data_IF_172994237210
#
_entry.id   IF_172994237210
#
_cell.length_a   1.000
_cell.length_b   1.000
_cell.length_c   1.000
_cell.angle_alpha   90.00
_cell.angle_beta   90.00
_cell.angle_gamma   90.00
#
_symmetry.space_group_name_H-M   'P 1'
#
loop_
_entity.id
_entity.type
_entity.pdbx_description
1 polymer ?
#
# COMPACT_ATOMS: atom_id res chain seq x y z
N UNK A 1 -49.12 4.90 -3.83
CA UNK A 1 -49.00 4.24 -4.64
C UNK A 1 -48.17 5.36 -6.08
N UNK A 2 -46.98 4.76 -6.44
CA UNK A 2 -46.15 5.23 -7.46
C UNK A 2 -45.07 4.49 -7.34
N UNK A 3 -44.71 3.22 -8.19
CA UNK A 3 -43.62 2.46 -8.49
C UNK A 3 -42.73 2.90 -9.52
N UNK A 4 -41.09 2.80 -9.27
CA UNK A 4 -39.89 3.37 -9.90
C UNK A 4 -39.42 1.65 -9.97
N UNK A 5 -39.30 1.30 -11.38
CA UNK A 5 -38.61 -0.17 -11.91
C UNK A 5 -37.11 0.55 -11.83
N UNK A 6 -36.08 -0.58 -10.67
CA UNK A 6 -34.86 -0.42 -11.39
C UNK A 6 -34.57 -1.03 -12.77
N UNK A 7 -33.81 0.20 -13.51
CA UNK A 7 -33.01 -0.51 -14.61
C UNK A 7 -31.61 -1.15 -14.03
N UNK A 8 -31.80 -2.54 -14.41
CA UNK A 8 -30.47 -3.49 -14.69
C UNK A 8 -29.43 -2.95 -15.85
N UNK A 9 -28.46 -2.46 -15.63
CA UNK A 9 -27.08 -2.37 -16.45
C UNK A 9 -26.45 -3.77 -16.30
N UNK A 10 -26.61 -4.53 -16.93
CA UNK A 10 -25.31 -5.16 -17.39
C UNK A 10 -23.96 -4.70 -17.98
N UNK A 11 -22.94 -4.81 -17.66
CA UNK A 11 -21.84 -4.68 -18.50
C UNK A 11 -20.55 -6.03 -18.17
N UNK A 12 -21.18 -6.46 -19.50
CA UNK A 12 -20.08 -8.14 -19.90
C UNK A 12 -18.86 -8.03 -20.36
N UNK A 13 -17.92 -8.43 -19.99
CA UNK A 13 -16.86 -8.64 -20.19
C UNK A 13 -16.67 -9.03 -21.57
N UNK A 14 -16.20 -8.20 -23.00
CA UNK A 14 -15.38 -9.37 -23.71
C UNK A 14 -14.00 -8.70 -24.36
N UNK A 15 -12.96 -9.18 -24.40
CA UNK A 15 -11.85 -9.48 -25.06
C UNK A 15 -11.05 -10.67 -24.61
N UNK A 16 -11.79 -11.87 -25.45
CA UNK A 16 -10.60 -13.12 -25.98
C UNK A 16 -9.73 -12.59 -26.80
N UNK A 17 -8.97 -12.54 -27.22
CA UNK A 17 -7.82 -12.24 -28.35
C UNK A 17 -6.06 -13.49 -28.41
N UNK A 18 -6.67 -14.68 -28.66
CA UNK A 18 -5.24 -15.63 -29.23
C UNK A 18 -4.96 -14.83 -30.60
N UNK A 19 -3.27 -14.61 -30.31
CA UNK A 19 -2.15 -14.61 -31.35
C UNK A 19 -1.29 -15.30 -31.28
N UNK A 20 -1.04 -15.96 -31.71
CA UNK A 20 0.36 -17.12 -31.76
C UNK A 20 1.63 -16.18 -32.14
N UNK A 21 3.07 -16.96 -32.20
CA UNK A 21 4.35 -17.31 -32.76
C UNK A 21 4.87 -16.25 -33.06
N UNK A 22 6.02 -15.93 -32.67
CA UNK A 22 6.97 -15.15 -33.40
C UNK A 22 8.53 -15.17 -32.57
N UNK A 23 9.30 -16.42 -32.94
CA UNK A 23 10.35 -16.89 -32.45
C UNK A 23 11.72 -15.44 -33.63
N UNK A 24 12.29 -15.18 -32.40
CA UNK A 24 13.81 -14.29 -32.78
C UNK A 24 15.05 -15.16 -32.21
N UNK A 25 15.54 -15.92 -33.15
CA UNK A 25 16.97 -16.22 -33.11
C UNK A 25 17.97 -14.50 -32.85
N UNK A 26 18.97 -15.03 -31.99
CA UNK A 26 20.15 -13.94 -31.96
C UNK A 26 21.31 -14.95 -31.77
N UNK A 27 22.20 -15.31 -32.36
CA UNK A 27 22.94 -16.12 -32.71
C UNK A 27 24.04 -15.19 -32.77
N UNK A 28 25.19 -14.93 -31.52
CA UNK A 28 26.36 -14.43 -31.50
C UNK A 28 27.59 -15.13 -31.92
N UNK A 29 27.65 -15.21 -33.21
CA UNK A 29 29.00 -15.63 -33.49
C UNK A 29 30.21 -15.16 -33.15
N UNK A 30 30.76 -15.73 -32.68
CA UNK A 30 32.63 -15.13 -32.64
C UNK A 30 33.23 -14.93 -33.92
N UNK A 31 33.35 -14.57 -34.79
CA UNK A 31 34.55 -14.68 -35.86
C UNK A 31 35.84 -13.73 -35.97
N UNK A 32 36.58 -14.07 -35.54
CA UNK A 32 38.05 -13.02 -35.51
C UNK A 32 39.20 -14.59 -36.68
N UNK A 33 38.97 -14.30 -37.96
CA UNK A 33 39.82 -15.14 -38.43
C UNK A 33 40.42 -13.77 -39.51
N UNK A 34 41.33 -13.07 -39.24
CA UNK A 34 42.35 -11.86 -39.98
C UNK A 34 43.35 -12.77 -40.69
N UNK A 35 43.46 -12.97 -42.33
CA UNK A 35 44.43 -13.67 -42.90
C UNK A 35 45.34 -12.56 -43.06
N UNK A 36 46.44 -12.91 -42.36
CA UNK A 36 47.97 -12.00 -42.75
C UNK A 36 48.60 -12.75 -44.06
N UNK A 37 48.61 -12.96 -45.40
CA UNK A 37 49.34 -13.23 -46.62
C UNK A 37 49.34 -12.65 -47.59
N UNK A 38 50.67 -11.82 -47.23
CA UNK A 38 51.00 -10.98 -49.02
C UNK A 38 52.58 -11.56 -48.99
N UNK A 39 53.33 -12.08 -49.79
CA UNK A 39 54.52 -12.67 -50.27
C UNK A 39 55.21 -11.29 -50.94
N UNK A 40 56.59 -11.61 -50.48
CA UNK A 40 57.83 -11.13 -51.35
C UNK A 40 58.94 -12.34 -50.97
N UNK A 41 59.41 -12.97 -52.30
CA UNK A 41 60.14 -13.80 -52.83
C UNK A 41 61.78 -13.31 -52.20
N UNK A 42 63.03 -13.96 -52.25
CA UNK A 42 64.57 -13.76 -52.32
C UNK A 42 65.27 -12.39 -52.28
N UNK A 43 65.69 -12.12 -51.72
CA UNK A 43 66.89 -11.59 -51.45
C UNK A 43 67.89 -12.55 -50.46
N UNK A 44 68.99 -12.60 -50.84
CA UNK A 44 70.24 -13.23 -50.34
C UNK A 44 70.90 -11.61 -49.55
N UNK A 45 70.93 -11.68 -48.48
CA UNK A 45 72.10 -11.15 -47.81
C UNK A 45 71.76 -10.74 -46.56
N UNK A 46 72.35 -10.85 -44.97
CA UNK A 46 71.72 -10.89 -43.79
C UNK A 46 71.85 -9.33 -43.13
N UNK A 47 71.80 -8.61 -43.93
CA UNK A 47 72.82 -7.55 -43.87
C UNK A 47 71.77 -5.59 -44.30
N UNK A 48 70.50 -6.39 -44.44
CA UNK A 48 69.89 -5.23 -44.74
C UNK A 48 68.31 -5.58 -44.29
N UNK A 49 68.04 -6.57 -43.93
CA UNK A 49 66.49 -6.69 -42.72
C UNK A 49 66.81 -5.41 -41.38
N UNK A 50 67.89 -5.07 -40.89
CA UNK A 50 67.50 -4.70 -39.76
C UNK A 50 67.71 -2.91 -39.90
N UNK A 51 67.49 -2.45 -41.42
CA UNK A 51 67.24 -0.86 -41.44
C UNK A 51 65.86 -0.44 -41.77
N UNK A 52 65.01 -1.53 -42.31
CA UNK A 52 63.63 -1.03 -42.51
C UNK A 52 62.89 -1.20 -41.80
N UNK A 53 63.02 -2.07 -40.72
CA UNK A 53 61.85 -2.32 -39.23
C UNK A 53 62.05 -0.92 -38.51
N UNK A 54 63.60 -0.34 -38.41
CA UNK A 54 63.69 0.83 -37.80
C UNK A 54 63.22 1.77 -38.09
N UNK A 55 62.69 2.44 -39.80
CA UNK A 55 62.09 2.81 -39.86
C UNK A 55 60.47 3.48 -39.75
N UNK A 56 59.53 2.21 -39.44
CA UNK A 56 58.34 2.39 -39.16
C UNK A 56 57.85 2.31 -37.57
N UNK A 57 58.69 1.98 -37.12
CA UNK A 57 58.40 2.28 -35.48
C UNK A 57 58.40 3.84 -34.55
N UNK A 58 58.97 4.59 -36.01
CA UNK A 58 59.06 6.14 -34.80
C UNK A 58 58.65 6.97 -35.45
N UNK A 59 57.67 6.91 -36.00
CA UNK A 59 56.57 7.85 -36.57
C UNK A 59 55.33 8.26 -36.38
N UNK A 60 54.82 6.91 -35.53
CA UNK A 60 53.15 6.81 -34.62
C UNK A 60 53.28 6.83 -33.29
N UNK A 61 54.29 7.43 -32.64
CA UNK A 61 54.47 7.60 -31.52
C UNK A 61 53.65 8.58 -30.48
N UNK A 62 52.60 9.25 -31.16
CA UNK A 62 52.20 10.37 -30.17
C UNK A 62 50.55 10.12 -30.08
N UNK A 63 49.95 9.00 -30.95
CA UNK A 63 48.63 8.40 -30.76
C UNK A 63 47.96 7.58 -29.90
N UNK A 64 48.35 6.67 -29.24
CA UNK A 64 48.25 5.43 -28.86
C UNK A 64 48.37 5.67 -27.14
N UNK A 65 47.99 6.69 -26.48
CA UNK A 65 47.96 6.90 -25.34
C UNK A 65 46.94 7.85 -24.54
N UNK A 66 46.11 7.83 -25.67
CA UNK A 66 44.97 8.86 -25.57
C UNK A 66 43.42 8.16 -25.90
N UNK A 67 43.56 6.89 -25.54
CA UNK A 67 42.88 6.28 -25.49
C UNK A 67 42.45 4.59 -24.87
N UNK A 68 43.29 4.87 -23.41
CA UNK A 68 43.11 3.95 -22.32
C UNK A 68 42.90 4.53 -20.94
N UNK A 69 42.09 5.90 -20.74
CA UNK A 69 41.80 6.40 -19.63
C UNK A 69 40.58 6.52 -19.19
N UNK A 70 39.22 6.05 -20.45
CA UNK A 70 38.15 5.78 -20.24
C UNK A 70 37.14 4.17 -20.21
N UNK A 71 37.98 3.44 -19.82
CA UNK A 71 37.37 2.12 -19.84
C UNK A 71 37.63 1.51 -18.42
N UNK A 72 37.64 2.26 -17.11
CA UNK A 72 37.23 1.75 -15.87
C UNK A 72 35.66 2.08 -15.44
N UNK A 73 35.11 2.01 -16.43
CA UNK A 73 33.28 2.23 -16.26
C UNK A 73 33.74 0.85 -14.75
N UNK A 74 33.89 0.95 -13.54
CA UNK A 74 33.97 0.41 -12.41
C UNK A 74 32.21 -0.42 -13.00
N UNK A 75 32.43 -1.62 -12.26
CA UNK A 75 31.30 -2.50 -12.52
C UNK A 75 30.73 -1.81 -10.81
N UNK A 76 30.31 -1.29 -10.32
CA UNK A 76 29.36 -1.28 -9.19
C UNK A 76 28.94 -2.63 -8.82
N UNK A 77 29.58 -3.50 -8.20
CA UNK A 77 28.66 -4.08 -7.36
C UNK A 77 27.49 -3.26 -7.03
N UNK A 78 26.24 -4.00 -7.34
CA UNK A 78 24.92 -3.34 -6.62
C UNK A 78 25.21 -4.14 -5.18
N UNK A 79 25.91 -2.88 -4.27
CA UNK A 79 26.08 -2.96 -2.80
C UNK A 79 24.54 -2.41 -2.50
N UNK A 80 24.01 -3.24 -2.05
CA UNK A 80 22.69 -2.51 -1.22
C UNK A 80 21.98 -1.81 -1.86
N UNK A 81 21.01 -1.96 -2.94
CA UNK A 81 19.60 -1.64 -3.04
C UNK A 81 18.76 -2.21 -1.93
N UNK A 82 18.44 -1.27 -1.34
CA UNK A 82 17.64 -1.58 0.10
C UNK A 82 16.36 -2.31 -0.74
N UNK A 83 15.72 -3.11 -0.60
CA UNK A 83 14.20 -4.18 -1.05
C UNK A 83 13.19 -2.91 -0.72
N UNK A 84 12.65 -2.89 -2.19
CA UNK A 84 11.43 -1.73 -2.70
C UNK A 84 10.39 -2.04 -1.54
N UNK A 85 10.04 -1.46 -1.05
CA UNK A 85 9.06 -1.56 0.26
C UNK A 85 7.78 -2.26 -0.32
N UNK A 86 7.79 -3.52 0.38
CA UNK A 86 6.75 -4.38 -0.36
C UNK A 86 5.13 -4.16 -0.23
N UNK A 87 4.83 -3.87 -1.28
CA UNK A 87 2.90 -3.84 -0.87
C UNK A 87 2.05 -4.57 -0.86
N UNK A 88 2.86 -6.21 -0.27
CA UNK A 88 1.83 -7.21 0.26
C UNK A 88 2.62 -7.36 1.83
N UNK A 89 1.61 -7.57 3.01
CA UNK A 89 2.22 -7.89 3.78
C UNK A 89 1.74 -9.33 4.39
N UNK A 90 2.04 -10.19 4.76
CA UNK A 90 1.56 -11.36 5.83
C UNK A 90 1.54 -11.33 6.90
N UNK A 91 0.34 -11.31 7.24
CA UNK A 91 0.16 -11.15 9.08
C UNK A 91 0.34 -12.35 9.85
N UNK A 92 0.25 -13.05 9.36
CA UNK A 92 0.05 -14.75 9.84
C UNK A 92 1.15 -14.91 10.21
N UNK A 93 2.67 -14.87 9.61
CA UNK A 93 4.39 -15.07 9.61
C UNK A 93 4.81 -13.55 10.16
N UNK A 94 4.16 -12.36 10.07
CA UNK A 94 4.97 -11.61 10.51
C UNK A 94 4.34 -10.48 11.98
N UNK A 95 3.04 -10.49 12.19
CA UNK A 95 2.25 -10.36 13.03
C UNK A 95 1.69 -9.31 12.26
N UNK A 96 0.82 -8.10 13.18
CA UNK A 96 0.67 -6.55 12.74
C UNK A 96 1.51 -5.79 13.24
N UNK A 97 2.29 -5.14 12.39
CA UNK A 97 3.20 -3.76 13.03
C UNK A 97 2.60 -2.70 13.99
N UNK A 98 2.91 -2.46 14.90
CA UNK A 98 2.12 -1.02 15.67
C UNK A 98 3.17 0.33 15.15
N UNK A 99 2.64 0.95 13.98
CA UNK A 99 3.51 1.72 13.66
C UNK A 99 2.74 3.25 13.70
N UNK A 100 1.29 3.47 13.85
CA UNK A 100 0.28 4.60 14.08
C UNK A 100 0.96 5.16 14.84
N UNK A 101 1.33 6.30 14.91
CA UNK A 101 1.34 7.84 16.06
C UNK A 101 0.16 8.30 16.66
N UNK A 102 -0.45 8.47 15.85
CA UNK A 102 -1.56 9.63 15.54
C UNK A 102 -2.94 8.96 15.37
N UNK A 103 -4.11 9.14 16.46
CA UNK A 103 -5.25 8.97 16.74
C UNK A 103 -5.84 9.84 15.14
N UNK A 104 -7.00 9.03 14.40
CA UNK A 104 -7.63 9.88 13.46
C UNK A 104 -8.53 10.85 13.64
N UNK A 105 -8.83 10.73 15.04
CA UNK A 105 -9.95 11.52 15.47
C UNK A 105 -9.51 11.94 16.90
N UNK A 106 -10.07 13.10 16.86
CA UNK A 106 -10.26 14.00 18.51
C UNK A 106 -10.97 13.15 19.15
N UNK A 107 -10.10 12.50 20.00
CA UNK A 107 -10.49 11.24 21.35
C UNK A 107 -10.48 11.87 22.05
N UNK A 108 -10.72 13.17 22.97
CA UNK A 108 -11.31 13.92 23.70
C UNK A 108 -12.44 13.84 23.89
N UNK A 109 -13.51 13.54 22.60
CA UNK A 109 -14.87 14.20 21.82
C UNK A 109 -15.29 12.87 22.35
N UNK A 110 -14.80 11.74 22.08
CA UNK A 110 -15.23 10.14 21.92
C UNK A 110 -16.09 9.83 23.03
N UNK A 111 -17.07 9.31 23.17
CA UNK A 111 -17.77 8.71 24.33
C UNK A 111 -17.48 7.35 24.36
N UNK A 112 -17.43 6.57 23.13
CA UNK A 112 -17.78 5.13 23.03
C UNK A 112 -17.24 4.83 21.98
N UNK A 113 -16.04 3.80 21.29
CA UNK A 113 -15.91 3.19 20.10
C UNK A 113 -16.73 1.44 20.42
N UNK A 114 -16.88 0.98 18.58
CA UNK A 114 -17.54 -0.31 18.55
C UNK A 114 -16.41 -0.87 18.85
N UNK A 115 -16.82 -2.19 19.12
CA UNK A 115 -15.21 -3.47 18.85
C UNK A 115 -15.63 -3.65 17.25
N UNK A 116 -14.30 -4.39 16.97
CA UNK A 116 -13.90 -5.23 15.61
C UNK A 116 -14.98 -6.07 15.67
N UNK A 117 -15.68 -6.69 14.69
CA UNK A 117 -16.52 -7.75 14.56
C UNK A 117 -17.56 -7.69 15.38
N UNK A 118 -18.03 -6.15 15.22
CA UNK A 118 -19.17 -6.04 16.04
C UNK A 118 -20.15 -5.48 14.95
N UNK A 119 -21.63 -6.11 15.37
CA UNK A 119 -22.71 -5.94 14.94
C UNK A 119 -23.26 -4.18 14.88
N UNK A 120 -22.07 -3.28 15.03
CA UNK A 120 -22.37 -1.72 14.91
C UNK A 120 -22.58 -1.30 13.57
N UNK A 121 -22.79 -0.69 13.31
CA UNK A 121 -23.87 -0.02 11.83
C UNK A 121 -24.02 -0.90 10.86
N UNK A 122 -23.00 -1.43 9.87
CA UNK A 122 -23.62 -2.67 8.45
C UNK A 122 -22.21 -3.19 8.13
N UNK A 123 -22.82 -4.42 8.08
CA UNK A 123 -22.18 -5.62 7.55
C UNK A 123 -20.90 -5.20 6.74
N UNK A 124 -19.68 -5.42 7.10
CA UNK A 124 -18.41 -4.48 6.27
C UNK A 124 -17.18 -5.88 5.99
N UNK A 125 -17.73 -7.00 5.85
CA UNK A 125 -16.78 -8.27 5.96
C UNK A 125 -15.80 -7.83 4.68
N UNK A 126 -14.28 -8.78 4.94
CA UNK A 126 -13.65 -9.08 3.70
C UNK A 126 -13.78 -10.49 3.57
N UNK A 127 -13.06 -11.04 2.63
CA UNK A 127 -12.86 -12.26 1.75
C UNK A 127 -12.83 -13.54 2.96
N UNK A 128 -12.35 -12.91 4.03
CA UNK A 128 -11.89 -14.21 5.07
C UNK A 128 -13.02 -14.47 6.11
N UNK A 129 -13.60 -13.36 6.79
CA UNK A 129 -14.78 -13.10 7.46
C UNK A 129 -15.93 -12.42 7.06
N UNK A 130 -17.10 -12.95 7.63
CA UNK A 130 -18.70 -12.49 6.64
C UNK A 130 -19.80 -12.76 7.93
N UNK A 131 -20.19 -11.63 7.44
CA UNK A 131 -21.23 -10.74 8.37
C UNK A 131 -21.11 -10.42 9.63
N UNK A 132 -19.81 -9.26 9.48
CA UNK A 132 -19.63 -8.78 10.73
C UNK A 132 -19.08 -7.28 10.45
N UNK A 133 -18.90 -6.65 11.19
CA UNK A 133 -18.04 -5.18 10.97
C UNK A 133 -17.16 -5.10 11.15
N UNK A 134 -16.05 -5.03 10.16
CA UNK A 134 -14.68 -5.01 10.66
C UNK A 134 -14.11 -3.20 10.57
N UNK A 135 -15.29 -2.59 10.55
CA UNK A 135 -14.56 -1.24 11.47
C UNK A 135 -14.56 -0.75 12.30
N UNK A 136 -14.25 0.12 12.79
CA UNK A 136 -14.83 0.82 14.16
C UNK A 136 -15.68 1.98 13.78
N UNK A 137 -16.53 1.94 14.80
CA UNK A 137 -17.29 3.46 14.74
C UNK A 137 -17.02 3.87 16.72
N UNK A 138 -16.72 5.35 16.09
CA UNK A 138 -16.72 6.19 17.01
C UNK A 138 -17.99 7.05 17.63
N UNK A 139 -18.74 7.02 18.39
CA UNK A 139 -19.50 7.74 18.88
C UNK A 139 -19.04 9.30 19.86
N UNK A 140 -19.13 9.76 19.53
CA UNK A 140 -19.13 11.18 20.08
C UNK A 140 -19.86 11.84 21.49
N UNK A 141 -19.43 12.15 22.50
CA UNK A 141 -20.17 12.15 23.52
C UNK A 141 -21.57 13.48 23.38
N UNK A 142 -22.59 12.57 23.94
CA UNK A 142 -24.04 13.21 23.57
C UNK A 142 -23.83 14.99 24.24
N UNK A 143 -22.59 15.92 24.92
CA UNK A 143 -22.57 17.20 24.79
C UNK A 143 -21.46 17.87 23.46
N UNK A 144 -21.20 16.99 22.96
CA UNK A 144 -20.33 17.43 21.98
C UNK A 144 -21.00 17.40 20.57
N UNK A 145 -21.02 18.97 19.65
CA UNK A 145 -21.16 19.36 18.07
C UNK A 145 -20.31 18.02 17.39
N UNK A 146 -21.38 16.79 16.67
CA UNK A 146 -20.65 15.72 16.27
C UNK A 146 -19.98 16.66 14.94
N UNK A 147 -20.49 17.43 14.33
CA UNK A 147 -19.87 18.13 12.99
C UNK A 147 -18.74 18.70 13.36
N UNK A 148 -18.15 19.32 14.43
CA UNK A 148 -16.94 20.10 15.23
C UNK A 148 -15.78 18.94 15.41
N UNK A 149 -16.03 17.54 15.73
CA UNK A 149 -14.85 16.57 16.00
C UNK A 149 -14.03 16.49 14.67
N UNK A 150 -12.33 16.73 15.44
CA UNK A 150 -12.08 16.72 13.85
C UNK A 150 -11.23 15.58 13.40
N UNK A 151 -11.16 15.44 12.16
CA UNK A 151 -10.65 14.04 11.81
C UNK A 151 -9.29 14.36 11.22
N UNK A 152 -8.19 13.51 11.70
CA UNK A 152 -6.47 13.65 10.81
C UNK A 152 -6.32 12.35 10.01
N UNK A 153 -5.10 12.90 9.67
CA UNK A 153 -4.36 11.62 8.51
C UNK A 153 -3.91 11.03 9.69
N UNK A 154 -3.93 9.45 10.03
CA UNK A 154 -3.50 8.60 11.34
C UNK A 154 -1.79 8.62 10.64
N UNK A 155 -1.69 8.14 9.09
CA UNK A 155 -0.40 7.69 8.52
C UNK A 155 0.38 9.28 7.52
N UNK A 156 1.64 9.17 7.24
CA UNK A 156 2.26 9.67 6.20
C UNK A 156 2.02 9.07 4.79
N UNK A 157 1.46 8.88 4.09
CA UNK A 157 1.09 8.02 3.12
C UNK A 157 0.70 9.03 1.51
N UNK A 158 0.15 8.04 0.90
CA UNK A 158 -0.54 8.57 -0.18
C UNK A 158 -1.72 8.08 -0.10
N UNK A 159 -2.54 9.58 -1.02
CA UNK A 159 -3.99 9.10 -1.27
C UNK A 159 -4.69 8.16 -2.56
N UNK A 160 -5.01 6.62 -2.05
CA UNK A 160 -5.29 6.00 -3.35
C UNK A 160 -6.86 6.20 -3.56
N UNK A 161 -7.70 6.72 -2.91
CA UNK A 161 -8.75 6.38 -3.50
C UNK A 161 -9.53 7.91 -2.31
N UNK A 162 -10.65 8.79 -3.20
CA UNK A 162 -11.53 9.49 -2.59
C UNK A 162 -12.63 9.07 -2.83
N UNK A 163 -13.80 9.28 -2.41
CA UNK A 163 -15.08 8.90 -3.00
C UNK A 163 -16.18 10.11 -1.72
N UNK A 164 -17.20 10.31 -2.68
CA UNK A 164 -18.45 11.07 -1.86
C UNK A 164 -19.34 9.84 -1.85
N UNK A 165 -19.94 9.67 -0.47
CA UNK A 165 -20.87 8.66 0.25
C UNK A 165 -22.00 9.78 0.33
N UNK A 166 -22.89 9.01 0.79
CA UNK A 166 -24.16 9.87 1.07
C UNK A 166 -24.13 10.71 2.51
N UNK A 167 -23.36 10.33 3.10
CA UNK A 167 -23.07 11.33 4.20
C UNK A 167 -21.56 11.32 4.12
N UNK A 168 -21.19 12.72 3.75
CA UNK A 168 -19.47 13.16 3.61
C UNK A 168 -18.91 12.11 2.62
N UNK A 169 -17.59 12.32 2.57
CA UNK A 169 -16.56 12.29 2.31
C UNK A 169 -15.97 11.18 2.55
N UNK A 170 -15.46 9.87 1.69
CA UNK A 170 -14.50 8.59 2.25
C UNK A 170 -13.27 8.75 1.45
N UNK A 171 -11.93 8.31 2.26
CA UNK A 171 -10.96 8.31 1.41
C UNK A 171 -10.34 7.54 1.96
N UNK A 172 -9.31 6.84 0.87
CA UNK A 172 -8.16 5.86 1.17
C UNK A 172 -7.04 6.19 1.28
N UNK A 173 -6.11 5.91 2.41
CA UNK A 173 -4.63 6.23 2.30
C UNK A 173 -3.68 5.13 2.35
N UNK A 174 -2.48 5.06 1.61
CA UNK A 174 -1.99 3.87 1.61
C UNK A 174 -0.35 4.72 2.32
N UNK A 175 0.01 3.73 3.43
CA UNK A 175 0.64 4.26 4.33
C UNK A 175 2.69 4.49 3.73
N UNK A 176 2.84 5.43 4.01
CA UNK A 176 4.27 5.01 2.98
C UNK A 176 5.54 4.03 3.77
N UNK A 177 5.47 3.96 5.34
CA UNK A 177 6.06 3.04 5.97
C UNK A 177 5.72 1.71 5.69
N UNK A 178 4.28 1.46 5.25
CA UNK A 178 3.75 -0.26 5.17
C UNK A 178 2.93 0.00 4.15
N UNK A 179 3.29 -0.24 2.95
CA UNK A 179 2.19 0.34 1.47
C UNK A 179 1.11 -0.86 1.72
N UNK A 180 1.48 -1.96 2.39
CA UNK A 180 0.27 -2.98 2.02
C UNK A 180 -0.50 -2.62 3.23
N UNK A 181 -0.58 -2.11 3.82
CA UNK A 181 -1.29 -1.23 4.39
C UNK A 181 -2.45 0.14 4.21
N UNK A 182 -3.62 0.03 4.27
CA UNK A 182 -4.35 1.22 3.85
C UNK A 182 -5.67 1.84 4.97
N UNK A 183 -5.49 2.76 4.90
CA UNK A 183 -6.95 3.42 5.83
C UNK A 183 -7.94 4.07 5.36
N UNK A 184 -9.24 3.27 5.73
CA UNK A 184 -10.18 3.55 4.90
C UNK A 184 -10.53 4.55 5.86
N UNK A 185 -11.03 5.62 5.55
CA UNK A 185 -11.82 7.17 7.19
C UNK A 185 -13.09 7.26 5.71
N UNK A 186 -14.05 7.47 6.77
CA UNK A 186 -15.64 7.64 6.48
C UNK A 186 -16.51 8.28 6.81
N UNK A 187 -17.15 9.17 5.80
CA UNK A 187 -18.08 9.96 6.46
C UNK A 187 -17.32 11.25 7.33
N UNK A 188 -15.89 12.09 6.27
CA UNK A 188 -15.41 13.52 6.49
C UNK A 188 -16.27 14.01 5.80
N UNK A 189 -16.48 15.51 6.54
CA UNK A 189 -16.48 16.66 5.78
C UNK A 189 -15.07 17.16 5.67
N UNK A 190 -14.67 17.34 4.10
CA UNK A 190 -13.12 17.58 3.48
C UNK A 190 -12.98 19.26 4.18
N UNK A 191 -11.95 19.40 4.85
CA UNK A 191 -11.12 20.63 5.21
C UNK A 191 -10.18 21.34 3.58
N UNK A 192 -9.82 19.84 3.34
CA UNK A 192 -8.64 20.35 2.41
C UNK A 192 -9.37 19.64 0.99
N UNK A 193 -9.25 19.85 -0.03
CA UNK A 193 -9.67 19.28 -1.23
C UNK A 193 -8.36 18.02 -1.36
N UNK A 194 -8.50 17.10 -1.22
CA UNK A 194 -7.44 15.85 -1.38
C UNK A 194 -8.31 15.28 -3.19
N UNK A 195 -7.19 14.64 -3.83
CA UNK A 195 -7.06 13.79 -4.79
C UNK A 195 -6.36 12.40 -4.80
N UNK A 196 -6.81 11.71 -5.77
CA UNK A 196 -5.71 10.56 -5.79
C UNK A 196 -4.29 10.91 -6.32
N UNK A 197 -3.32 10.41 -5.60
CA UNK A 197 -2.21 10.51 -6.13
C UNK A 197 -1.28 11.89 -5.16
N UNK A 198 -2.25 12.34 -4.28
CA UNK A 198 -1.94 13.58 -3.17
C UNK A 198 -1.18 12.82 -2.17
N UNK A 199 0.06 13.41 -1.72
CA UNK A 199 1.14 13.05 -0.41
C UNK A 199 0.20 13.48 0.73
N UNK A 200 0.10 12.99 1.55
CA UNK A 200 -0.25 13.51 3.03
C UNK A 200 0.32 12.94 4.01
N UNK A 201 0.60 14.07 5.12
CA UNK A 201 1.29 13.78 6.01
C UNK A 201 0.61 13.46 7.43
N UNK A 202 1.29 12.45 8.58
CA UNK A 202 0.76 11.81 9.80
C UNK A 202 0.25 13.43 10.29
N UNK A 203 -0.72 13.36 10.90
CA UNK A 203 -1.55 14.77 11.57
C UNK A 203 -2.09 15.88 11.06
N UNK A 204 -2.31 15.48 9.92
CA UNK A 204 -2.65 16.73 8.89
C UNK A 204 -4.39 16.64 9.12
N UNK A 205 -4.47 17.56 8.93
CA UNK A 205 -6.19 17.94 9.84
C UNK A 205 -6.76 17.95 8.43
N UNK A 206 -7.88 16.31 8.01
CA UNK A 206 -8.21 16.21 6.96
C UNK A 206 -9.67 16.92 6.61
N UNK A 207 -10.46 17.20 8.34
CA UNK A 207 -11.65 17.59 7.69
C UNK A 207 -12.29 17.76 9.40
N UNK A 208 -13.60 17.68 9.45
CA UNK A 208 -14.62 17.35 10.36
C UNK A 208 -14.94 16.16 10.24
N UNK A 209 -15.85 15.71 11.11
CA UNK A 209 -16.61 14.57 11.17
C UNK A 209 -18.65 15.32 10.30
N UNK A 210 -18.97 14.63 9.62
CA UNK A 210 -19.91 15.04 9.26
C UNK A 210 -21.14 15.62 9.60
N UNK A 211 -21.28 14.79 10.45
CA UNK A 211 -22.44 15.32 11.61
C UNK A 211 -22.95 14.16 12.57
N UNK A 212 -24.53 14.22 13.00
CA UNK A 212 -25.26 13.12 13.90
C UNK A 212 -25.43 12.18 13.12
N UNK A 213 -25.96 12.22 11.66
CA UNK A 213 -26.29 11.56 11.01
C UNK A 213 -25.69 9.94 10.98
N UNK A 214 -24.24 10.31 11.03
CA UNK A 214 -23.55 8.68 10.78
C UNK A 214 -23.05 8.83 12.33
N UNK A 215 -22.12 7.76 12.98
CA UNK A 215 -20.94 7.62 13.52
C UNK A 215 -19.41 8.08 12.59
N UNK A 216 -18.58 8.49 13.20
CA UNK A 216 -16.77 8.61 12.55
C UNK A 216 -16.43 7.50 12.45
N UNK A 217 -16.13 6.48 11.34
CA UNK A 217 -15.38 5.23 10.86
C UNK A 217 -14.28 5.02 9.87
N UNK A 218 -13.95 3.78 10.88
CA UNK A 218 -12.59 3.78 9.97
C UNK A 218 -12.29 1.98 9.91
N UNK A 219 -11.68 1.76 8.74
CA UNK A 219 -10.96 0.18 8.44
C UNK A 219 -9.90 0.36 8.39
N UNK A 220 -9.19 -0.93 7.98
CA UNK A 220 -7.55 -1.43 8.17
C UNK A 220 -7.37 -2.37 7.22
N UNK A 221 -7.29 -2.07 6.07
CA UNK A 221 -7.08 -3.18 5.40
C UNK A 221 -5.69 -3.55 5.12
N UNK A 222 -5.26 -4.59 4.84
CA UNK A 222 -3.72 -4.83 4.55
C UNK A 222 -4.14 -5.84 3.36
N UNK A 223 -2.80 -5.65 2.24
CA UNK A 223 -2.75 -6.64 0.60
C UNK A 223 -1.52 -7.58 1.35
N UNK A 224 -2.84 -8.38 1.89
CA UNK A 224 -1.75 -10.01 2.47
C UNK A 224 -1.46 -10.90 0.81
N UNK A 225 -0.69 -11.66 1.03
CA UNK A 225 0.18 -12.28 0.03
C UNK A 225 -1.25 -13.26 -0.68
N UNK A 226 -2.28 -13.46 -0.41
CA UNK A 226 -3.77 -13.77 -1.35
C UNK A 226 -4.15 -12.51 -1.99
N UNK A 227 -3.53 -10.96 -1.45
CA UNK A 227 -4.46 -9.62 -2.11
C UNK A 227 -5.60 -9.75 -2.10
N UNK A 228 -6.60 -10.81 -1.32
CA UNK A 228 -8.23 -10.46 -1.29
C UNK A 228 -8.85 -9.02 -0.37
N UNK A 229 -7.46 -8.36 -0.07
CA UNK A 229 -7.91 -7.17 1.11
C UNK A 229 -8.62 -7.61 2.83
N UNK A 230 -7.16 -8.53 3.55
CA UNK A 230 -7.82 -9.04 4.87
C UNK A 230 -7.36 -7.65 5.54
N UNK A 231 -8.67 -7.62 6.51
CA UNK A 231 -8.80 -6.26 7.21
C UNK A 231 -8.35 -6.82 8.78
N UNK A 232 -7.83 -5.67 9.40
CA UNK A 232 -7.37 -5.29 10.76
C UNK A 232 -7.88 -4.74 11.45
N UNK A 233 -7.74 -4.70 12.99
CA UNK A 233 -8.52 -3.76 14.18
C UNK A 233 -7.61 -2.30 13.69
N UNK A 234 -7.89 -1.29 13.93
CA UNK A 234 -7.16 0.02 13.78
C UNK A 234 -6.52 0.40 15.24
N UNK A 235 -6.92 -1.22 16.12
CA UNK A 235 -6.20 -0.57 17.52
C UNK A 235 -5.10 -1.47 17.21
N UNK A 236 -5.08 -2.57 16.46
CA UNK A 236 -3.48 -3.26 16.56
C UNK A 236 -2.66 -2.76 15.72
N UNK A 237 -3.25 -2.00 14.68
CA UNK A 237 -1.62 -1.06 14.13
C UNK A 237 -1.35 0.04 15.12
N UNK A 238 -1.95 0.37 16.39
CA UNK A 238 -2.02 1.88 17.26
C UNK A 238 -0.24 1.39 17.54
N UNK A 239 0.00 2.75 17.82
CA UNK A 239 1.42 2.48 18.81
C UNK A 239 1.24 2.58 20.66
N UNK A 240 2.04 2.28 21.34
CA UNK A 240 1.63 2.53 22.86
C UNK A 240 1.19 3.70 22.71
N UNK A 241 2.16 4.52 22.27
CA UNK A 241 2.47 6.17 22.52
C UNK A 241 0.98 6.57 22.27
N UNK A 242 0.16 6.20 21.49
CA UNK A 242 -0.80 6.56 20.60
C UNK A 242 -1.99 6.08 21.32
N UNK A 243 -1.89 4.86 21.57
CA UNK A 243 -2.80 3.86 22.29
C UNK A 243 -3.20 4.82 23.88
N UNK A 244 -2.26 5.58 24.12
CA UNK A 244 -2.32 5.85 25.66
C UNK A 244 -3.43 6.98 26.20
N UNK A 245 -3.61 7.37 25.01
CA UNK A 245 -5.09 8.04 24.83
C UNK A 245 -6.68 7.54 25.39
N UNK A 246 -6.45 6.49 25.25
CA UNK A 246 -7.47 5.00 25.77
C UNK A 246 -6.97 4.45 27.14
N UNK A 247 -5.77 4.36 27.14
CA UNK A 247 -5.43 4.36 28.78
C UNK A 247 -5.71 5.30 29.74
N UNK A 248 -5.61 6.32 29.26
CA UNK A 248 -6.00 7.49 30.19
C UNK A 248 -7.72 7.50 30.04
N UNK A 249 -8.34 7.24 29.49
CA UNK A 249 -9.46 6.90 29.46
C UNK A 249 -10.44 5.60 29.76
N UNK A 250 -9.66 5.22 30.62
CA UNK A 250 -9.72 3.71 31.56
C UNK A 250 -9.63 2.39 30.58
N UNK A 251 -9.13 1.76 29.21
CA UNK A 251 -8.95 1.49 28.83
C UNK A 251 -7.70 0.60 28.96
N UNK A 252 -7.41 -0.74 29.33
CA UNK A 252 -6.03 -0.56 29.92
C UNK A 252 -5.07 -1.46 28.41
N UNK A 253 -6.27 -2.21 27.82
CA UNK A 253 -5.45 -3.10 26.51
C UNK A 253 -6.37 -3.05 25.43
N UNK A 254 -5.59 -3.22 24.00
CA UNK A 254 -6.03 -3.17 22.51
C UNK A 254 -7.13 -4.11 22.57
N UNK A 255 -7.20 -5.10 23.18
CA UNK A 255 -8.08 -6.38 23.06
C UNK A 255 -9.71 -6.09 23.22
N UNK A 256 -9.82 -5.04 24.41
CA UNK A 256 -10.81 -4.68 24.54
C UNK A 256 -11.89 -4.12 23.17
N UNK A 257 -11.00 -3.21 22.57
CA UNK A 257 -11.95 -3.20 20.92
C UNK A 257 -12.29 -4.11 19.93
N UNK A 258 -11.74 -5.80 20.53
CA UNK A 258 -11.56 -6.57 19.82
C UNK A 258 -12.59 -7.90 19.77
N UNK A 259 -13.63 -8.28 18.95
CA UNK A 259 -14.47 -9.39 19.61
C UNK A 259 -13.43 -10.59 18.75
N UNK A 260 -13.12 -11.30 19.50
CA UNK A 260 -11.80 -12.04 18.25
C UNK A 260 -13.00 -13.13 17.52
N UNK A 261 -12.28 -13.32 16.45
CA UNK A 261 -12.86 -14.09 15.57
C UNK A 261 -13.41 -15.33 15.67
N UNK A 262 -12.71 -16.20 16.81
CA UNK A 262 -13.40 -17.67 17.41
C UNK A 262 -14.35 -17.46 18.11
N UNK A 263 -14.40 -16.19 19.19
CA UNK A 263 -15.87 -15.80 19.67
C UNK A 263 -16.77 -15.11 18.94
N UNK A 264 -16.28 -14.32 17.33
CA UNK A 264 -17.53 -14.15 16.78
C UNK A 264 -18.39 -15.39 16.23
N UNK A 265 -17.13 -16.18 15.64
CA UNK A 265 -17.41 -17.47 15.37
C UNK A 265 -18.76 -18.40 15.59
N UNK A 266 -18.39 -18.36 16.78
CA UNK A 266 -19.61 -19.10 17.99
C UNK A 266 -20.87 -18.36 18.08
N UNK A 267 -20.84 -17.20 17.99
CA UNK A 267 -22.13 -16.38 18.38
C UNK A 267 -21.81 -15.69 16.96
N UNK A 268 -22.46 -16.52 16.04
CA UNK A 268 -22.46 -15.43 14.45
C UNK A 268 -23.96 -14.65 14.05
N UNK A 269 -23.52 -13.37 13.47
CA UNK A 269 -24.70 -12.86 12.52
C UNK A 269 -25.27 -13.50 11.65
N UNK A 270 -26.54 -12.70 11.12
CA UNK A 270 -27.24 -13.25 10.18
C UNK A 270 -27.82 -11.77 9.90
N UNK A 271 -26.97 -11.96 8.13
CA UNK A 271 -27.18 -11.11 7.34
C UNK A 271 -27.99 -10.88 6.22
N UNK A 272 -29.06 -9.56 5.81
CA UNK A 272 -29.72 -9.87 4.49
C UNK A 272 -28.96 -8.66 3.44
N UNK A 273 -27.91 -8.91 2.86
CA UNK A 273 -26.86 -7.77 1.63
C UNK A 273 -26.08 -7.20 3.55
N UNK A 274 -25.91 -5.76 3.41
CA UNK A 274 -24.95 -5.42 4.22
C UNK A 274 -25.85 -5.43 5.88
N UNK A 275 -27.15 -5.55 5.62
CA UNK A 275 -27.63 -5.62 6.87
C UNK A 275 -27.51 -6.59 8.07
N UNK A 276 -27.73 -6.67 9.07
CA UNK A 276 -27.50 -7.41 10.58
C UNK A 276 -29.49 -7.92 10.69
N UNK A 277 -29.77 -9.02 10.29
CA UNK A 277 -30.99 -8.98 10.80
C UNK A 277 -30.82 -9.77 12.26
N UNK A 278 -30.02 -10.38 12.91
CA UNK A 278 -30.28 -11.06 14.06
C UNK A 278 -29.72 -9.83 15.01
N UNK A 279 -30.13 -10.14 16.37
CA UNK A 279 -29.70 -9.40 17.63
C UNK A 279 -28.09 -10.08 17.54
N UNK A 280 -27.16 -9.24 17.85
CA UNK A 280 -26.16 -9.38 18.35
C UNK A 280 -26.08 -9.87 19.60
N UNK A 281 -25.66 -11.29 20.40
CA UNK A 281 -25.75 -11.39 21.64
C UNK A 281 -24.21 -11.03 22.88
N UNK A 282 -23.04 -10.51 21.89
CA UNK A 282 -22.14 -9.81 22.38
C UNK A 282 -22.11 -8.00 22.54
N UNK A 283 -21.17 -7.62 23.48
CA UNK A 283 -20.74 -6.38 24.24
C UNK A 283 -20.43 -5.83 22.72
N UNK A 284 -21.08 -4.52 22.07
CA UNK A 284 -20.52 -4.08 20.86
C UNK A 284 -19.59 -2.61 21.18
N UNK A 285 -19.66 -2.27 22.28
CA UNK A 285 -19.54 -1.04 22.54
C UNK A 285 -17.88 -0.86 24.25
N UNK A 286 -17.27 -0.61 23.37
CA UNK A 286 -16.24 0.18 24.90
C UNK A 286 -16.64 1.53 24.94
N UNK A 287 -17.08 1.82 26.46
CA UNK A 287 -17.44 3.20 26.62
C UNK A 287 -15.94 3.45 27.25
N UNK A 288 -15.57 4.88 27.27
CA UNK A 288 -14.97 5.68 27.41
C UNK A 288 -14.55 6.45 28.46
N UNK A 289 -13.68 6.42 29.41
CA UNK A 289 -14.36 7.28 30.95
C UNK A 289 -13.97 9.09 30.66
#
# INVERSE_FOLDING_TARGET
>A
MKTYENAYFRTGNPFSGKCSNFTWISHYRLSCLFNVQLVISVASNQKELFQLVNLYLMKNLPFIFTLCLLMTVGCKKDKDREPAVSDIWDIDKQGIPEFVNTNYIDIAKIQRVSRFRSSVGHDYSDAFEHCRSMKHYFQPADSVNWSEVKIFCPVTGEITRVEQEWAGTKIEIAAEKYPAFRFQIFHINMAVALKVGDKVTEGLQLGKHIGAETYSDISVIVNDPTRQGRMVSYFDVLTDGAFQAFVLRGIPNRSAFIISKEERDQNPLVCSGDTFTSQDPLENWVILQ
#
